data_IF_547289777465
#
_entry.id   IF_547289777465
#
_cell.length_a   1.000
_cell.length_b   1.000
_cell.length_c   1.000
_cell.angle_alpha   90.00
_cell.angle_beta   90.00
_cell.angle_gamma   90.00
#
_symmetry.space_group_name_H-M   'P 1'
#
loop_
_entity.id
_entity.type
_entity.pdbx_description
1 polymer ?
#
# COMPACT_ATOMS: atom_id res chain seq x y z
N UNK A 1 9.90 8.67 -15.41
CA UNK A 1 9.63 7.41 -13.99
C UNK A 1 10.51 7.87 -13.07
N UNK A 2 10.42 8.75 -12.33
CA UNK A 2 10.91 8.96 -10.71
C UNK A 2 10.15 8.99 -10.20
N UNK A 3 10.15 8.47 -8.81
CA UNK A 3 9.08 8.29 -7.68
C UNK A 3 9.97 7.35 -6.76
N UNK A 4 9.74 8.14 -5.62
CA UNK A 4 10.52 7.73 -4.38
C UNK A 4 9.81 6.47 -3.76
N UNK A 5 10.39 5.09 -3.89
CA UNK A 5 9.78 3.70 -3.64
C UNK A 5 10.41 3.98 -1.85
N UNK A 6 9.45 3.69 -0.71
CA UNK A 6 9.85 3.84 0.59
C UNK A 6 9.00 2.16 1.06
N UNK A 7 10.57 1.79 1.57
CA UNK A 7 10.50 0.37 1.90
C UNK A 7 9.39 0.53 2.89
N UNK A 8 8.77 -0.90 3.24
CA UNK A 8 7.66 -1.17 4.92
C UNK A 8 7.90 -2.37 5.35
N UNK A 9 8.62 -3.43 4.38
CA UNK A 9 8.22 -4.66 5.57
C UNK A 9 8.72 -5.83 4.74
N UNK A 10 9.38 -6.92 5.09
CA UNK A 10 9.61 -7.75 4.37
C UNK A 10 8.43 -8.68 4.90
N UNK A 11 8.50 -9.61 3.64
CA UNK A 11 7.58 -10.60 4.15
C UNK A 11 8.00 -12.06 4.98
N UNK A 12 7.12 -12.60 5.89
CA UNK A 12 7.82 -13.40 6.86
C UNK A 12 8.66 -14.87 6.49
N UNK A 13 9.37 -14.78 5.07
CA UNK A 13 9.85 -15.47 4.57
C UNK A 13 11.06 -14.99 4.27
N UNK A 14 10.90 -14.01 4.00
CA UNK A 14 12.20 -13.03 3.62
C UNK A 14 12.73 -12.94 1.98
N UNK A 15 11.49 -13.40 1.64
CA UNK A 15 11.83 -13.42 -0.14
C UNK A 15 11.27 -12.20 -0.63
N UNK A 16 10.39 -11.57 -0.48
CA UNK A 16 9.94 -9.99 -0.53
C UNK A 16 9.72 -8.74 0.31
N UNK A 17 10.10 -8.01 -0.31
CA UNK A 17 9.95 -6.60 0.05
C UNK A 17 8.98 -5.90 -0.38
N UNK A 18 7.95 -5.36 0.53
CA UNK A 18 6.64 -4.44 0.11
C UNK A 18 6.80 -3.38 0.77
N UNK A 19 6.83 -2.59 -0.15
CA UNK A 19 7.38 -0.69 -0.69
C UNK A 19 5.70 0.01 -0.80
N UNK A 20 5.64 1.39 -0.83
CA UNK A 20 4.74 1.99 -1.31
C UNK A 20 5.35 2.71 -2.60
N UNK A 21 4.62 3.11 -3.60
CA UNK A 21 5.40 3.82 -4.53
C UNK A 21 4.28 4.86 -5.32
N UNK A 22 4.53 5.96 -5.79
CA UNK A 22 3.84 6.56 -6.49
C UNK A 22 3.75 6.68 -8.35
N UNK A 23 4.41 5.50 -8.33
CA UNK A 23 4.88 5.06 -10.06
C UNK A 23 3.65 5.00 -10.98
N UNK A 24 2.78 4.13 -10.54
CA UNK A 24 1.99 3.61 -12.03
C UNK A 24 0.29 3.28 -11.03
N UNK A 25 -0.56 3.61 -11.51
CA UNK A 25 -1.98 3.09 -11.19
C UNK A 25 -2.83 2.19 -12.10
N UNK A 26 -4.02 1.20 -11.60
CA UNK A 26 -4.41 0.33 -12.44
C UNK A 26 -4.71 1.43 -13.65
N UNK A 27 -5.48 0.95 -14.74
CA UNK A 27 -5.91 1.33 -16.06
C UNK A 27 -7.25 1.70 -15.54
N UNK A 28 -8.18 1.08 -14.92
CA UNK A 28 -9.55 1.53 -14.26
C UNK A 28 -9.64 2.61 -13.09
N UNK A 29 -8.20 3.15 -12.66
CA UNK A 29 -8.61 4.21 -11.67
C UNK A 29 -8.87 5.63 -12.00
N UNK A 30 -9.89 6.49 -11.80
CA UNK A 30 -10.11 7.37 -12.00
C UNK A 30 -9.48 8.16 -11.13
N UNK A 31 -8.78 8.19 -10.23
CA UNK A 31 -8.44 8.84 -9.01
C UNK A 31 -7.25 9.66 -9.77
N UNK A 32 -7.19 10.90 -9.22
CA UNK A 32 -6.27 12.12 -9.83
C UNK A 32 -4.89 11.77 -9.12
N UNK A 33 -3.82 11.66 -10.13
CA UNK A 33 -2.33 11.00 -10.00
C UNK A 33 -1.44 12.29 -9.47
N UNK A 34 -1.89 12.60 -8.42
CA UNK A 34 -1.30 13.62 -6.96
C UNK A 34 0.05 12.61 -6.77
N UNK A 35 1.09 13.27 -6.46
CA UNK A 35 2.21 12.66 -6.19
C UNK A 35 2.13 12.71 -4.60
N UNK A 36 2.59 11.52 -3.89
CA UNK A 36 2.04 11.67 -1.83
C UNK A 36 0.72 11.29 -2.09
N UNK A 37 0.08 10.94 -3.16
CA UNK A 37 -1.63 11.02 -3.17
C UNK A 37 -1.42 9.44 -3.15
N UNK A 38 -2.71 8.58 -2.50
CA UNK A 38 -2.64 7.09 -2.51
C UNK A 38 -2.30 6.16 -2.94
N UNK A 39 -0.73 6.25 -1.88
CA UNK A 39 0.45 5.34 -2.61
C UNK A 39 0.14 3.97 -2.53
N UNK A 40 0.49 2.99 -3.64
CA UNK A 40 0.52 2.45 -4.23
C UNK A 40 1.43 1.21 -3.29
N UNK A 41 0.43 -0.36 -3.30
CA UNK A 41 1.62 -1.13 -2.49
C UNK A 41 2.16 -2.01 -3.50
N UNK A 42 3.32 -2.12 -3.57
CA UNK A 42 4.24 -2.98 -4.29
C UNK A 42 4.91 -4.14 -3.83
N UNK A 43 5.33 -5.13 -4.06
CA UNK A 43 6.22 -6.09 -3.99
C UNK A 43 7.48 -6.26 -5.04
N UNK A 44 8.67 -6.80 -4.71
CA UNK A 44 9.90 -7.10 -4.75
C UNK A 44 10.12 -8.55 -4.43
N UNK A 45 11.20 -9.24 -5.40
CA UNK A 45 11.59 -10.20 -4.66
C UNK A 45 12.77 -9.71 -4.11
N UNK A 46 13.08 -10.13 -3.22
CA UNK A 46 14.77 -9.47 -2.31
C UNK A 46 16.08 -10.05 -3.26
N UNK A 47 16.27 -10.92 -4.09
CA UNK A 47 17.10 -11.59 -4.96
C UNK A 47 17.24 -10.56 -6.25
N UNK A 48 16.16 -9.55 -6.26
CA UNK A 48 15.77 -8.51 -7.39
C UNK A 48 14.76 -9.32 -8.59
N UNK A 49 14.24 -8.28 -9.52
CA UNK A 49 13.06 -8.99 -10.40
C UNK A 49 12.12 -7.44 -10.42
N UNK A 50 11.34 -7.70 -11.47
CA UNK A 50 10.22 -7.13 -11.78
C UNK A 50 9.31 -6.99 -10.19
N UNK A 51 9.19 -5.24 -10.08
CA UNK A 51 8.17 -4.81 -9.22
C UNK A 51 6.68 -5.67 -9.53
N UNK A 52 5.95 -5.95 -8.85
CA UNK A 52 4.31 -6.06 -8.88
C UNK A 52 3.68 -5.66 -7.82
N UNK A 53 2.37 -4.85 -8.36
CA UNK A 53 1.44 -4.13 -7.84
C UNK A 53 0.69 -5.20 -7.03
N UNK A 54 0.50 -4.78 -5.58
CA UNK A 54 -0.40 -5.89 -5.25
C UNK A 54 -1.95 -5.00 -5.16
N UNK A 55 -1.80 -3.81 -4.99
CA UNK A 55 -2.86 -2.89 -4.44
C UNK A 55 -2.74 -1.59 -4.75
N UNK A 56 -3.60 -1.09 -4.88
CA UNK A 56 -3.60 0.46 -5.63
C UNK A 56 -4.73 2.11 -4.94
N UNK A 57 -5.08 0.80 -3.29
CA UNK A 57 -6.11 1.34 -2.26
C UNK A 57 -5.71 2.79 -1.73
N UNK A 58 -4.08 2.91 -1.89
CA UNK A 58 -3.60 4.14 -1.12
C UNK A 58 -2.58 2.98 0.21
N UNK A 59 -2.46 1.84 0.34
CA UNK A 59 -2.01 1.22 1.58
C UNK A 59 -0.81 2.15 2.06
N UNK A 60 -0.59 2.60 2.91
CA UNK A 60 0.59 3.08 3.60
C UNK A 60 1.10 2.60 4.94
N UNK A 61 2.22 1.58 4.81
CA UNK A 61 2.79 1.56 5.99
C UNK A 61 2.20 -0.09 6.42
N UNK A 62 1.66 -0.96 4.89
CA UNK A 62 0.95 -1.99 5.17
C UNK A 62 2.28 -2.72 5.61
N UNK A 63 1.41 -3.92 6.54
CA UNK A 63 1.91 -5.26 6.88
C UNK A 63 0.73 -6.67 6.84
N UNK A 64 1.18 -7.55 6.29
CA UNK A 64 0.57 -8.83 6.08
C UNK A 64 0.41 -9.55 7.63
N UNK A 65 -0.77 -10.16 7.99
CA UNK A 65 -0.76 -11.43 9.24
C UNK A 65 0.46 -12.32 8.67
N UNK A 66 0.95 -13.29 9.74
CA UNK A 66 1.60 -14.24 9.42
C UNK A 66 1.33 -15.33 8.59
N UNK A 67 -0.44 -15.52 8.64
CA UNK A 67 -1.34 -16.14 7.92
C UNK A 67 -1.17 -15.64 6.97
N UNK A 68 -0.84 -14.10 6.18
CA UNK A 68 -1.57 -14.01 4.86
C UNK A 68 -2.54 -13.39 4.51
N UNK A 69 -4.07 -13.72 5.27
CA UNK A 69 -5.15 -13.56 5.25
C UNK A 69 -5.60 -11.95 5.29
N UNK A 70 -4.98 -11.15 6.00
CA UNK A 70 -5.19 -9.65 6.23
C UNK A 70 -3.53 -8.99 6.08
N UNK A 71 -4.35 -7.81 5.87
CA UNK A 71 -3.46 -6.70 5.65
C UNK A 71 -3.39 -5.51 6.50
N UNK A 72 -2.43 -4.99 7.69
CA UNK A 72 -3.26 -3.89 8.88
C UNK A 72 -1.99 -2.69 7.71
N UNK A 73 -2.70 -1.58 7.88
CA UNK A 73 -2.45 -0.58 6.81
C UNK A 73 -3.03 0.82 7.48
N UNK A 74 -2.53 2.12 6.70
CA UNK A 74 -2.63 3.54 6.83
C UNK A 74 -3.38 4.07 6.09
N UNK A 75 -4.82 4.67 5.61
CA UNK A 75 -4.44 5.36 5.03
C UNK A 75 -4.00 6.68 4.21
N UNK A 76 -3.57 7.03 2.85
CA UNK A 76 -3.17 7.99 2.86
C UNK A 76 -3.70 8.38 1.41
N UNK A 77 -4.81 9.47 1.68
CA UNK A 77 -5.98 9.93 0.85
C UNK A 77 -5.73 11.12 0.69
N UNK A 78 -4.53 12.09 1.33
CA UNK A 78 -4.36 13.39 1.00
C UNK A 78 -2.72 14.30 1.11
N UNK A 79 -2.57 14.97 0.36
CA UNK A 79 -1.23 15.40 0.27
C UNK A 79 -0.89 16.40 1.09
N UNK A 80 -1.76 17.36 1.60
CA UNK A 80 -2.47 18.35 2.51
C UNK A 80 -2.22 17.94 4.06
N UNK A 81 -1.78 16.26 4.25
CA UNK A 81 -2.11 15.85 5.26
C UNK A 81 -0.68 16.18 6.19
N UNK A 82 -0.83 16.42 7.38
CA UNK A 82 0.74 16.74 8.20
C UNK A 82 0.96 15.55 8.97
N UNK A 83 1.52 14.61 9.42
CA UNK A 83 1.82 13.35 9.73
C UNK A 83 1.85 13.63 11.17
N UNK A 84 2.01 14.64 11.84
CA UNK A 84 2.67 15.12 13.29
C UNK A 84 1.81 15.82 14.08
N UNK A 85 0.61 16.16 12.98
CA UNK A 85 -0.49 16.65 13.39
C UNK A 85 -1.74 16.19 14.33
N UNK A 86 -1.58 16.77 15.86
CA UNK A 86 -2.86 16.04 16.60
C UNK A 86 -4.15 16.44 15.96
N UNK A 87 -5.29 15.57 16.77
CA UNK A 87 -6.68 15.93 16.39
C UNK A 87 -7.47 16.51 15.58
N UNK A 88 -6.37 15.95 14.21
CA UNK A 88 -7.24 16.55 12.79
C UNK A 88 -8.01 15.55 12.80
N UNK A 89 -9.71 17.00 12.16
CA UNK A 89 -10.94 16.17 11.70
C UNK A 89 -11.27 16.69 10.81
N UNK A 90 -11.21 16.00 9.52
CA UNK A 90 -10.92 15.88 7.94
C UNK A 90 -11.45 15.10 7.23
N UNK A 91 -11.45 14.94 5.81
CA UNK A 91 -11.75 13.98 5.50
C UNK A 91 -10.80 13.30 4.48
N UNK A 92 -9.38 14.27 4.89
CA UNK A 92 -8.32 13.58 5.03
C UNK A 92 -7.47 12.99 5.29
N UNK A 93 -7.84 12.63 7.04
CA UNK A 93 -7.42 12.32 8.06
C UNK A 93 -6.87 11.31 8.16
N UNK A 94 -5.38 10.61 8.13
CA UNK A 94 -5.12 8.93 8.29
C UNK A 94 -5.89 8.52 9.01
N UNK A 95 -6.28 6.97 8.88
CA UNK A 95 -7.11 5.88 9.75
C UNK A 95 -6.24 5.06 9.54
N UNK A 96 -6.43 3.94 10.71
CA UNK A 96 -5.72 2.88 10.40
C UNK A 96 -6.88 1.62 9.84
N UNK A 97 -6.23 0.71 8.93
CA UNK A 97 -7.35 -0.31 8.08
C UNK A 97 -6.90 -1.51 8.58
N UNK A 98 -7.73 -2.79 8.17
CA UNK A 98 -7.75 -4.32 8.13
C UNK A 98 -8.52 -4.70 7.10
N UNK A 99 -7.75 -4.78 6.48
CA UNK A 99 -8.15 -5.54 5.01
C UNK A 99 -7.86 -7.25 4.81
N UNK A 100 -9.12 -7.84 4.88
CA UNK A 100 -9.42 -9.28 5.12
C UNK A 100 -9.31 -9.83 3.24
N UNK A 101 -8.39 -10.36 3.04
CA UNK A 101 -8.09 -10.86 1.64
C UNK A 101 -8.58 -12.07 2.20
N UNK A 102 -9.60 -12.19 1.23
CA UNK A 102 -10.83 -13.53 0.90
C UNK A 102 -9.80 -14.45 0.18
N UNK A 103 -9.56 -15.60 0.89
CA UNK A 103 -9.71 -17.12 0.53
C UNK A 103 -9.85 -17.24 -0.60
N UNK A 104 -9.14 -17.32 -2.11
CA UNK A 104 -9.72 -17.54 -3.13
C UNK A 104 -9.93 -18.83 -3.27
N UNK A 105 -10.97 -19.94 -2.75
CA UNK A 105 -11.13 -20.99 -3.11
C UNK A 105 -12.60 -21.10 -4.24
N UNK A 106 -10.96 -21.62 -5.13
CA UNK A 106 -11.99 -21.91 -6.78
C UNK A 106 -12.46 -23.61 -5.90
N UNK A 107 -13.30 -23.90 -6.02
CA UNK A 107 -14.19 -25.53 -5.97
C UNK A 107 -14.54 -25.66 -7.25
N UNK A 108 -13.66 -26.39 -8.41
CA UNK A 108 -14.50 -26.83 -9.72
C UNK A 108 -15.63 -27.24 -9.85
#
# INVERSE_FOLDING_TARGET
NSSKDIPYYFSEDDQKLYFGSSRNDVYTSARYPLNDMFIKLYAVAVKGGSSQMVNSAGMEFAHFSKTNDAIIFQDHKGSVESAYRKHAVSSVTRDIWLYKIKPTNYIK
#
